data_IF_418811906883
#
_entry.id   IF_418811906883
#
_cell.length_a   1.000
_cell.length_b   1.000
_cell.length_c   1.000
_cell.angle_alpha   90.00
_cell.angle_beta   90.00
_cell.angle_gamma   90.00
#
_symmetry.space_group_name_H-M   'P 1'
#
loop_
_entity.id
_entity.type
_entity.pdbx_description
1 polymer ?
#
# COMPACT_ATOMS: atom_id res chain seq x y z
N UNK A 1 23.85 4.15 16.28
CA UNK A 1 22.52 3.66 16.64
C UNK A 1 22.52 2.80 17.63
N UNK A 2 21.36 2.76 18.49
CA UNK A 2 21.74 1.63 19.94
C UNK A 2 21.09 0.22 19.63
N UNK A 3 22.31 -0.06 20.45
CA UNK A 3 22.21 -2.13 20.26
C UNK A 3 22.23 -2.00 21.48
N UNK A 4 20.89 -3.36 21.43
CA UNK A 4 19.98 -3.73 22.50
C UNK A 4 20.95 -5.13 23.39
N UNK A 5 22.03 -5.41 22.79
CA UNK A 5 22.75 -6.39 23.13
C UNK A 5 23.98 -5.90 24.15
N UNK A 6 24.35 -4.47 23.41
CA UNK A 6 25.59 -3.74 24.61
C UNK A 6 25.45 -2.48 24.57
N UNK A 7 24.13 -2.00 24.71
CA UNK A 7 24.12 -0.46 25.55
C UNK A 7 22.60 -0.45 26.52
N UNK A 8 22.96 -0.05 27.45
CA UNK A 8 22.35 0.66 28.52
C UNK A 8 21.23 1.27 27.97
N UNK A 9 19.84 1.27 28.47
CA UNK A 9 19.07 2.63 28.55
C UNK A 9 19.15 3.23 28.98
N UNK A 10 19.56 5.26 28.80
CA UNK A 10 19.39 5.78 29.80
C UNK A 10 17.83 5.92 30.80
N UNK A 11 17.92 6.08 32.27
CA UNK A 11 17.49 6.01 33.37
C UNK A 11 16.01 6.80 32.51
N UNK A 12 15.95 8.28 32.16
CA UNK A 12 14.78 9.13 31.57
C UNK A 12 14.37 8.10 30.37
N UNK A 13 15.02 7.80 29.91
CA UNK A 13 13.92 6.55 28.64
C UNK A 13 13.62 5.48 28.97
N UNK A 14 14.04 4.68 30.40
CA UNK A 14 13.49 3.61 30.80
C UNK A 14 11.59 4.32 31.68
N UNK A 15 12.12 5.52 32.42
CA UNK A 15 11.01 6.13 33.05
C UNK A 15 9.99 6.72 31.55
N UNK A 16 10.12 6.40 30.45
CA UNK A 16 9.30 6.80 29.80
C UNK A 16 8.26 5.89 29.33
N UNK A 17 9.48 4.43 29.07
CA UNK A 17 8.30 3.18 29.15
C UNK A 17 7.64 2.87 30.24
N UNK A 18 7.56 3.28 31.48
CA UNK A 18 6.85 2.92 32.44
C UNK A 18 5.72 4.03 32.70
N UNK A 19 6.16 5.21 32.29
CA UNK A 19 4.84 6.14 31.70
C UNK A 19 3.80 5.69 30.93
N UNK A 20 4.22 5.22 29.54
CA UNK A 20 3.67 4.82 28.78
C UNK A 20 3.14 3.77 28.54
N UNK A 21 3.76 2.10 29.54
CA UNK A 21 2.78 1.37 30.18
C UNK A 21 1.28 1.76 31.19
N UNK A 22 1.62 2.59 31.96
CA UNK A 22 1.35 3.01 32.70
C UNK A 22 -0.50 4.11 32.01
N UNK A 23 -0.22 4.57 31.39
CA UNK A 23 -0.80 5.44 30.24
C UNK A 23 -1.94 4.30 29.57
N UNK A 24 -1.38 3.50 28.69
CA UNK A 24 -2.27 2.18 28.28
C UNK A 24 -3.06 1.48 29.08
N UNK A 25 -2.60 1.17 30.55
CA UNK A 25 -3.62 0.60 31.41
C UNK A 25 -4.07 1.33 31.95
N UNK A 26 -4.34 2.80 31.58
CA UNK A 26 -5.37 3.72 31.94
C UNK A 26 -6.55 3.87 30.64
N UNK A 27 -5.82 3.62 29.60
CA UNK A 27 -6.81 3.73 28.34
C UNK A 27 -6.58 5.18 27.90
N UNK A 28 -5.32 5.96 28.55
CA UNK A 28 -5.35 7.12 27.98
C UNK A 28 -4.11 6.95 26.90
N UNK A 29 -4.69 7.03 25.41
CA UNK A 29 -4.70 7.13 23.73
C UNK A 29 -3.13 8.10 23.75
N UNK A 30 -4.05 9.06 24.16
CA UNK A 30 -2.90 10.57 23.85
C UNK A 30 -2.24 10.47 24.50
N UNK A 31 -1.84 10.13 25.81
CA UNK A 31 -0.38 10.26 26.55
C UNK A 31 0.21 9.35 26.34
N UNK A 32 -0.13 7.81 26.02
CA UNK A 32 0.32 7.06 25.21
C UNK A 32 0.90 7.02 24.20
N UNK A 33 0.25 7.75 23.14
CA UNK A 33 0.59 8.22 21.91
C UNK A 33 2.05 9.15 21.97
N UNK A 34 1.65 10.21 22.93
CA UNK A 34 3.09 11.36 23.48
C UNK A 34 4.09 10.52 23.60
N UNK A 35 4.02 9.76 24.77
CA UNK A 35 4.68 8.95 25.31
C UNK A 35 6.15 8.11 24.75
N UNK A 36 5.24 7.52 23.58
CA UNK A 36 5.39 6.71 22.25
C UNK A 36 6.67 7.18 21.07
N UNK A 37 6.26 8.21 20.76
CA UNK A 37 6.61 9.15 19.91
C UNK A 37 7.91 9.88 20.40
N UNK A 38 8.00 10.36 21.73
CA UNK A 38 9.37 10.55 22.90
C UNK A 38 10.28 9.44 22.67
N UNK A 39 9.77 8.00 22.88
CA UNK A 39 10.94 6.39 22.99
C UNK A 39 11.24 6.30 21.05
N UNK A 40 10.03 7.01 20.42
CA UNK A 40 10.61 6.64 19.53
C UNK A 40 11.83 7.62 18.58
N UNK A 41 11.52 9.19 19.17
CA UNK A 41 12.27 10.03 18.47
C UNK A 41 13.68 9.84 19.60
N UNK A 42 14.05 9.25 20.46
CA UNK A 42 15.31 8.83 20.93
C UNK A 42 16.08 7.77 20.28
N UNK A 43 15.43 6.78 19.86
CA UNK A 43 15.93 5.81 19.01
C UNK A 43 16.34 6.05 16.99
N UNK A 44 15.61 7.43 17.33
CA UNK A 44 15.62 7.76 15.71
C UNK A 44 15.15 7.62 14.77
N UNK A 45 13.89 6.79 15.17
CA UNK A 45 12.51 6.63 14.29
C UNK A 45 12.04 7.78 13.52
N UNK A 46 11.64 7.53 12.26
CA UNK A 46 11.19 8.72 11.73
C UNK A 46 9.68 9.25 12.43
N UNK A 47 9.36 10.03 12.11
CA UNK A 47 8.35 10.91 12.47
C UNK A 47 6.72 10.35 11.82
N UNK A 48 5.87 10.12 11.94
CA UNK A 48 4.82 9.19 10.95
C UNK A 48 4.27 9.86 10.12
N UNK A 49 4.36 9.50 8.50
CA UNK A 49 4.14 10.19 7.29
C UNK A 49 2.92 10.52 7.03
N UNK A 50 2.18 12.00 7.06
CA UNK A 50 0.94 12.18 7.36
C UNK A 50 0.40 12.18 5.91
N UNK A 51 0.83 11.94 4.98
CA UNK A 51 0.64 11.17 3.39
C UNK A 51 0.31 9.85 3.51
N UNK A 52 0.84 9.21 4.09
CA UNK A 52 0.59 7.68 4.24
C UNK A 52 -0.81 7.44 5.23
N UNK A 53 -0.55 8.22 6.29
CA UNK A 53 -1.90 8.62 7.20
C UNK A 53 -3.43 8.77 6.43
N UNK A 54 -3.12 9.76 5.67
CA UNK A 54 -4.18 10.16 4.86
C UNK A 54 -5.11 9.68 3.99
N UNK A 55 -4.15 9.00 3.42
CA UNK A 55 -3.99 8.01 2.15
C UNK A 55 -4.61 6.58 2.40
N UNK A 56 -4.56 6.04 4.17
CA UNK A 56 -4.64 4.76 4.08
C UNK A 56 -4.52 3.90 3.37
N UNK A 57 -3.41 4.32 3.21
CA UNK A 57 -2.50 2.73 2.40
C UNK A 57 -1.37 2.23 3.36
N UNK A 58 -1.09 0.74 3.19
CA UNK A 58 -0.40 0.18 3.72
C UNK A 58 1.13 0.83 3.18
N UNK A 59 2.34 0.80 4.62
CA UNK A 59 3.22 1.40 4.04
C UNK A 59 4.77 1.02 3.04
N UNK A 60 4.36 -0.81 2.90
CA UNK A 60 4.73 -1.50 1.51
C UNK A 60 4.87 -0.72 0.35
N UNK A 61 2.96 -0.47 0.51
CA UNK A 61 2.85 0.06 -0.78
C UNK A 61 3.18 1.71 -0.99
N UNK A 62 2.99 2.50 0.28
CA UNK A 62 3.97 3.76 -0.43
C UNK A 62 5.48 3.33 -1.00
N UNK A 63 6.43 2.74 0.12
CA UNK A 63 7.59 2.66 -0.37
C UNK A 63 7.90 2.08 -1.88
N UNK A 64 6.93 1.21 -2.31
CA UNK A 64 7.28 0.95 -3.81
C UNK A 64 6.62 2.25 -5.03
N UNK A 65 5.95 2.64 -4.22
CA UNK A 65 5.53 3.69 -5.05
C UNK A 65 6.61 5.22 -5.45
N UNK A 66 7.30 5.26 -3.86
CA UNK A 66 8.56 5.63 -3.66
C UNK A 66 9.74 5.68 -4.46
N UNK A 67 9.78 4.00 -4.70
CA UNK A 67 10.81 3.43 -5.50
C UNK A 67 10.42 3.54 -7.27
N UNK A 68 9.54 2.98 -7.45
CA UNK A 68 9.01 3.52 -8.73
C UNK A 68 9.57 5.03 -9.33
N UNK A 69 9.14 5.64 -8.43
CA UNK A 69 9.33 7.54 -8.79
C UNK A 69 10.26 7.72 -8.68
N UNK A 70 11.08 7.55 -7.79
CA UNK A 70 12.96 7.66 -8.20
C UNK A 70 13.32 6.78 -9.40
N UNK A 71 13.26 5.70 -9.47
CA UNK A 71 13.42 5.04 -10.86
C UNK A 71 13.43 5.69 -11.85
N UNK A 72 11.82 6.28 -12.37
CA UNK A 72 11.60 7.21 -13.39
C UNK A 72 12.11 8.73 -12.97
N UNK A 73 12.92 9.10 -12.08
CA UNK A 73 13.24 10.38 -11.94
C UNK A 73 12.11 11.41 -11.87
N UNK A 74 10.64 10.93 -10.74
CA UNK A 74 10.21 11.75 -11.28
C UNK A 74 9.17 11.97 -9.58
N UNK A 75 9.89 11.88 -8.44
CA UNK A 75 9.30 11.79 -7.11
C UNK A 75 8.24 13.04 -6.93
N UNK A 76 8.72 14.18 -7.36
CA UNK A 76 7.47 14.97 -7.70
C UNK A 76 6.10 15.17 -7.43
N UNK A 77 6.02 13.73 -8.46
CA UNK A 77 4.57 13.48 -8.84
C UNK A 77 3.82 12.40 -7.80
N UNK A 78 4.64 12.11 -6.59
CA UNK A 78 4.04 11.38 -5.51
C UNK A 78 2.66 11.84 -4.74
N UNK A 79 2.73 12.93 -4.62
CA UNK A 79 1.42 13.57 -4.15
C UNK A 79 0.55 12.91 -4.66
N UNK A 80 0.09 13.27 -5.93
CA UNK A 80 -0.74 13.04 -7.08
C UNK A 80 -1.24 12.33 -7.10
N UNK A 81 0.11 11.01 -7.41
CA UNK A 81 -0.09 9.45 -7.60
C UNK A 81 -1.04 9.11 -5.88
N UNK A 82 -0.71 9.51 -5.08
CA UNK A 82 -1.50 9.37 -3.47
C UNK A 82 -2.90 9.73 -3.51
N UNK A 83 -2.98 10.82 -4.18
CA UNK A 83 -4.80 11.67 -4.21
C UNK A 83 -5.10 10.18 -5.05
N UNK A 84 -4.50 9.98 -5.99
CA UNK A 84 -5.35 9.13 -7.41
C UNK A 84 -6.09 7.47 -6.49
N UNK A 85 -4.90 7.16 -5.47
CA UNK A 85 -5.28 5.42 -5.24
C UNK A 85 -6.70 5.63 -5.10
N UNK A 86 -7.77 6.25 -4.01
CA UNK A 86 -9.03 6.02 -4.02
C UNK A 86 -9.82 5.51 -5.07
N UNK A 87 -9.41 6.33 -6.07
CA UNK A 87 -10.20 6.19 -7.74
C UNK A 87 -9.88 5.08 -8.12
N UNK A 88 -8.54 4.92 -8.34
CA UNK A 88 -7.98 4.07 -8.96
C UNK A 88 -8.47 2.43 -8.22
N UNK A 89 -8.48 2.60 -7.17
CA UNK A 89 -8.75 1.11 -6.11
C UNK A 89 -10.03 0.89 -6.49
N UNK A 90 -11.38 2.22 -6.48
CA UNK A 90 -12.90 2.28 -6.70
C UNK A 90 -12.93 1.71 -8.18
N UNK A 91 -12.34 2.24 -8.96
CA UNK A 91 -12.79 1.86 -10.68
C UNK A 91 -12.18 0.48 -10.58
N UNK A 92 -11.34 -0.67 -9.34
CA UNK A 92 -10.82 -1.59 -9.94
C UNK A 92 -11.26 -2.39 -9.32
N UNK A 93 -13.01 -2.38 -8.59
CA UNK A 93 -13.58 -3.26 -7.85
C UNK A 93 -13.36 -3.23 -6.47
N UNK A 94 -12.34 -2.06 -5.67
CA UNK A 94 -12.37 -1.84 -4.47
C UNK A 94 -11.64 -3.24 -3.68
N UNK A 95 -10.25 -3.92 -4.50
CA UNK A 95 -9.57 -4.90 -4.24
C UNK A 95 -9.30 -4.26 -2.76
N UNK A 96 -8.82 -5.17 -1.90
CA UNK A 96 -8.19 -5.06 -0.38
C UNK A 96 -6.94 -4.62 -1.01
N UNK A 97 -6.34 -3.97 0.15
CA UNK A 97 -4.62 -3.33 -0.21
C UNK A 97 -4.17 -3.97 1.04
N UNK A 98 -3.72 -5.52 0.19
CA UNK A 98 -2.95 -6.08 0.72
C UNK A 98 -1.88 -6.65 -0.37
N UNK A 99 -1.05 -7.23 -0.12
CA UNK A 99 0.15 -7.87 -1.38
C UNK A 99 -0.75 -8.62 -1.98
N UNK A 100 -1.15 -9.19 -3.35
CA UNK A 100 -0.11 -8.01 -4.25
C UNK A 100 -1.03 -7.56 -4.87
N UNK A 101 -2.49 -6.86 -4.38
CA UNK A 101 -3.44 -5.76 -4.88
C UNK A 101 -3.22 -4.04 -4.82
N UNK A 102 -2.41 -4.11 -3.52
CA UNK A 102 -1.88 -2.93 -2.53
C UNK A 102 -0.40 -2.11 -4.02
N UNK A 103 0.09 -3.61 -4.27
CA UNK A 103 1.08 -2.70 -5.13
C UNK A 103 0.32 -2.54 -6.61
N UNK A 104 -0.42 -3.14 -7.07
CA UNK A 104 -0.79 -3.13 -8.19
C UNK A 104 -1.66 -2.14 -8.44
N UNK A 105 -2.62 -1.40 -7.47
CA UNK A 105 -3.33 -0.42 -7.12
C UNK A 105 -2.59 0.60 -7.10
N UNK A 106 -1.32 0.79 -6.40
CA UNK A 106 -0.33 1.70 -6.01
C UNK A 106 0.31 2.12 -7.99
N UNK A 107 0.85 1.10 -8.04
CA UNK A 107 1.52 1.20 -9.61
C UNK A 107 0.82 1.51 -10.64
N UNK A 108 -0.86 1.32 -10.13
CA UNK A 108 -1.37 1.90 -11.14
C UNK A 108 -1.72 3.67 -11.42
N UNK A 109 -1.93 4.01 -9.83
CA UNK A 109 -1.92 5.23 -9.35
C UNK A 109 -1.00 6.04 -9.91
N UNK A 110 0.20 5.53 -10.03
CA UNK A 110 1.81 6.26 -10.39
C UNK A 110 1.43 6.80 -11.67
N UNK A 111 1.01 5.52 -12.83
CA UNK A 111 0.84 5.61 -13.85
C UNK A 111 -0.24 6.99 -14.71
N UNK A 112 -1.34 6.75 -13.80
CA UNK A 112 -2.44 7.28 -14.01
C UNK A 112 -2.13 8.99 -13.75
N UNK A 113 -1.24 9.19 -12.73
CA UNK A 113 -0.45 10.50 -12.72
C UNK A 113 0.35 10.92 -13.46
N UNK A 114 1.44 10.01 -13.88
CA UNK A 114 2.24 10.16 -15.16
C UNK A 114 1.86 10.83 -16.30
N UNK A 115 0.48 9.72 -16.49
CA UNK A 115 -0.45 10.43 -17.46
C UNK A 115 -0.71 11.65 -17.86
N UNK A 116 -1.59 12.09 -16.98
CA UNK A 116 -1.92 13.21 -16.27
C UNK A 116 -1.23 14.75 -16.70
N UNK A 117 0.33 14.32 -15.79
CA UNK A 117 1.02 15.16 -16.74
C UNK A 117 1.92 14.98 -17.53
N UNK A 118 2.03 14.18 -18.35
CA UNK A 118 1.85 14.09 -19.94
C UNK A 118 0.90 14.95 -20.72
N UNK A 119 -0.19 14.96 -20.31
CA UNK A 119 -1.28 15.46 -20.73
C UNK A 119 -2.26 14.10 -21.78
N UNK A 120 -1.97 13.17 -21.22
CA UNK A 120 -2.54 11.92 -21.53
C UNK A 120 -3.67 11.85 -20.90
N UNK A 121 -4.70 10.62 -21.28
CA UNK A 121 -6.29 10.42 -20.80
C UNK A 121 -5.48 9.14 -19.34
N UNK A 122 -5.93 9.33 -18.63
CA UNK A 122 -6.14 8.48 -17.17
C UNK A 122 -6.07 7.06 -17.89
N UNK A 123 -5.48 5.81 -17.82
CA UNK A 123 -5.01 4.62 -18.34
C UNK A 123 -4.88 4.30 -19.64
N UNK A 124 -3.73 5.33 -19.83
CA UNK A 124 -3.24 5.32 -21.45
C UNK A 124 -2.37 4.01 -20.80
N UNK A 125 -1.36 4.52 -19.83
CA UNK A 125 -0.03 3.22 -19.36
C UNK A 125 -1.11 2.49 -18.71
N UNK A 126 -0.76 0.97 -18.71
CA UNK A 126 -1.85 0.13 -17.87
C UNK A 126 -0.59 -0.84 -17.32
N UNK A 127 -0.29 -1.30 -16.19
CA UNK A 127 0.42 -2.45 -15.95
C UNK A 127 -0.09 -3.78 -16.33
N UNK A 128 0.30 -4.93 -16.83
CA UNK A 128 -0.11 -6.16 -17.10
C UNK A 128 -0.84 -7.03 -15.92
N UNK A 129 -0.57 -6.47 -14.50
CA UNK A 129 -0.85 -6.75 -13.34
C UNK A 129 -2.28 -6.05 -13.31
N UNK A 130 -2.82 -4.75 -13.57
CA UNK A 130 -3.96 -4.13 -13.39
C UNK A 130 -4.70 -4.41 -14.69
N UNK A 131 -4.55 -4.46 -15.84
CA UNK A 131 -5.21 -5.11 -16.34
C UNK A 131 -5.54 -6.79 -16.33
N UNK A 132 -4.61 -7.86 -15.60
CA UNK A 132 -5.29 -8.62 -15.36
C UNK A 132 -6.54 -8.76 -14.04
N UNK A 133 -6.21 -7.72 -13.07
CA UNK A 133 -7.02 -7.02 -11.90
C UNK A 133 -8.27 -7.01 -11.98
N UNK A 134 -8.45 -6.09 -13.46
CA UNK A 134 -9.67 -5.54 -14.28
C UNK A 134 -10.18 -6.34 -14.66
N UNK A 135 -9.46 -7.64 -15.72
CA UNK A 135 -10.02 -9.24 -16.11
C UNK A 135 -10.61 -10.11 -15.27
N UNK A 136 -10.79 -9.90 -13.51
CA UNK A 136 -10.99 -10.93 -12.62
C UNK A 136 -9.80 -11.92 -12.70
N UNK A 137 -8.40 -12.06 -13.40
CA UNK A 137 -7.36 -13.20 -12.65
C UNK A 137 -6.99 -13.52 -11.29
N UNK A 138 -7.56 -12.29 -10.43
CA UNK A 138 -6.93 -12.12 -9.12
C UNK A 138 -8.40 -12.48 -8.18
N UNK A 139 -9.62 -13.31 -8.98
CA UNK A 139 -10.48 -13.50 -7.92
C UNK A 139 -11.53 -11.95 -8.01
N UNK A 140 -13.16 -12.59 -7.68
CA UNK A 140 -14.34 -11.89 -7.27
C UNK A 140 -13.40 -10.35 -6.32
N UNK A 141 -13.92 -9.10 -7.04
CA UNK A 141 -13.80 -8.01 -6.29
C UNK A 141 -15.21 -7.76 -5.61
N UNK A 142 -14.82 -6.88 -4.23
CA UNK A 142 -16.33 -6.39 -3.60
C UNK A 142 -17.26 -5.63 -4.14
N UNK A 143 -16.08 -5.07 -5.16
CA UNK A 143 -17.23 -4.26 -5.99
C UNK A 143 -17.29 -4.39 -7.46
N UNK A 144 -18.39 -4.63 -8.29
CA UNK A 144 -18.11 -4.88 -9.42
C UNK A 144 -18.41 -3.81 -10.63
N UNK A 145 -16.80 -4.42 -10.84
CA UNK A 145 -16.49 -3.15 -12.08
C UNK A 145 -17.35 -2.87 -12.99
N UNK A 146 -17.49 -1.46 -13.40
CA UNK A 146 -18.05 -0.62 -14.41
C UNK A 146 -17.58 -1.63 -15.79
N UNK A 147 -18.84 -2.49 -16.42
CA UNK A 147 -18.34 -3.23 -17.68
C UNK A 147 -17.51 -2.73 -18.90
N UNK A 148 -17.98 -0.81 -19.13
CA UNK A 148 -17.34 -0.25 -20.10
C UNK A 148 -16.16 0.07 -20.06
N UNK A 149 -15.72 0.30 -18.74
CA UNK A 149 -14.46 0.08 -18.11
C UNK A 149 -13.67 -0.82 -17.96
N UNK A 150 -14.34 -1.93 -17.68
CA UNK A 150 -13.30 -3.06 -17.82
C UNK A 150 -12.96 -3.59 -19.97
N UNK A 151 -14.22 -2.92 -20.60
CA UNK A 151 -13.54 -3.36 -21.79
C UNK A 151 -12.71 -2.12 -21.91
N UNK A 152 -12.77 -1.19 -21.64
CA UNK A 152 -11.43 0.10 -22.10
C UNK A 152 -10.27 -0.51 -21.08
N UNK A 153 -10.13 -1.00 -20.49
CA UNK A 153 -9.11 -1.81 -19.99
C UNK A 153 -8.40 -3.25 -20.42
N UNK A 154 -8.96 -4.05 -20.48
CA UNK A 154 -8.91 -5.25 -20.91
C UNK A 154 -9.56 -5.82 -21.88
N UNK A 155 -10.74 -5.05 -22.62
CA UNK A 155 -11.03 -5.89 -23.91
C UNK A 155 -12.56 -6.55 -23.84
N UNK A 156 -12.82 -6.80 -22.36
CA UNK A 156 -13.88 -7.81 -22.22
C UNK A 156 -14.64 -7.09 -21.00
N UNK A 157 -16.31 -7.14 -21.51
CA UNK A 157 -17.01 -6.65 -20.77
C UNK A 157 -17.73 -7.19 -19.41
N UNK A 158 -17.64 -8.56 -19.54
CA UNK A 158 -17.30 -9.69 -18.44
C UNK A 158 -16.25 -10.27 -17.79
N UNK A 159 -16.21 -10.25 -16.70
CA UNK A 159 -15.50 -11.04 -15.61
C UNK A 159 -14.71 -12.41 -16.10
N UNK A 160 -13.36 -12.67 -16.32
CA UNK A 160 -12.71 -13.72 -16.64
C UNK A 160 -11.91 -14.41 -15.95
N UNK A 161 -12.56 -14.95 -14.71
CA UNK A 161 -11.47 -15.69 -13.64
C UNK A 161 -10.41 -16.47 -14.25
N UNK A 162 -9.31 -16.56 -13.42
CA UNK A 162 -8.32 -17.30 -13.69
C UNK A 162 -9.03 -19.01 -14.09
N UNK A 163 -8.24 -19.69 -15.05
CA UNK A 163 -8.85 -21.05 -15.17
C UNK A 163 -7.94 -22.35 -14.34
N UNK A 164 -8.57 -22.50 -13.39
CA UNK A 164 -7.81 -22.83 -12.69
C UNK A 164 -7.76 -24.97 -12.56
N UNK A 165 -8.99 -25.13 -13.38
CA UNK A 165 -9.52 -26.25 -13.81
C UNK A 165 -8.41 -27.34 -14.78
N UNK A 166 -7.26 -26.40 -15.02
CA UNK A 166 -5.86 -27.43 -16.24
C UNK A 166 -4.62 -26.95 -14.63
N UNK A 167 -5.25 -27.05 -13.07
CA UNK A 167 -3.60 -26.89 -12.59
C UNK A 167 -4.24 -28.80 -11.67
N UNK A 168 -2.88 -29.20 -12.01
CA UNK A 168 -2.47 -30.79 -11.68
C UNK A 168 -1.68 -30.73 -10.27
N UNK A 169 -1.93 -31.13 -9.04
CA UNK A 169 -1.09 -30.73 -8.27
C UNK A 169 -0.31 -31.88 -8.55
N UNK A 170 1.68 -32.04 -8.46
CA UNK A 170 2.20 -32.67 -8.76
C UNK A 170 2.19 -33.68 -7.38
N UNK A 171 2.74 -34.77 -7.41
CA UNK A 171 2.79 -35.96 -6.22
C UNK A 171 3.44 -35.30 -5.52
N UNK A 172 3.95 -35.08 -4.28
CA UNK A 172 4.76 -34.88 -3.59
C UNK A 172 5.81 -36.50 -3.64
N UNK A 173 6.85 -36.57 -3.89
CA UNK A 173 7.19 -38.00 -3.74
C UNK A 173 8.24 -37.65 -2.13
N UNK A 174 7.56 -36.81 -1.22
CA UNK A 174 8.86 -36.88 -0.16
C UNK A 174 7.14 -37.34 0.99
N UNK A 175 6.16 -37.09 0.41
CA UNK A 175 5.15 -37.23 1.42
C UNK A 175 4.29 -38.72 0.86
#
# INVERSE_FOLDING_TARGET
>A
PFNPLTDELPAEIEALFDKAIEAAQRDDEAATIDLCRKIEAYFGFPAPNELVQKAEIPGGMYSNMVAQLKQLKAEEILPRAMELIPSVRLAAGLPPLVTPTSQIVGAQAVNCALDEKAGRPMYTNKSSQFVGLVKGEYGKTPVKIDPEFRFKICGVREETPYDTSKYQMQPNPEL
#
